data_IF_205604206712
#
_entry.id   IF_205604206712
#
_cell.length_a   1.000
_cell.length_b   1.000
_cell.length_c   1.000
_cell.angle_alpha   90.00
_cell.angle_beta   90.00
_cell.angle_gamma   90.00
#
_symmetry.space_group_name_H-M   'P 1'
#
loop_
_entity.id
_entity.type
_entity.pdbx_description
1 polymer ?
#
# COMPACT_ATOMS: atom_id res chain seq x y z
N UNK A 1 -2.91 25.01 43.82
CA UNK A 1 -2.43 25.50 42.15
C UNK A 1 -2.52 24.35 41.35
N UNK A 2 -3.51 23.98 40.76
CA UNK A 2 -4.32 22.88 40.32
C UNK A 2 -3.46 22.90 38.32
N UNK A 3 -2.54 21.83 38.39
CA UNK A 3 -1.60 21.49 37.25
C UNK A 3 -2.89 21.46 36.57
N UNK A 4 -2.95 21.87 35.17
CA UNK A 4 -3.91 21.72 34.05
C UNK A 4 -3.06 20.43 33.55
N UNK A 5 -4.38 19.34 33.63
CA UNK A 5 -3.74 18.43 33.07
C UNK A 5 -3.77 18.80 31.46
N UNK A 6 -2.58 17.88 30.74
CA UNK A 6 -2.35 18.39 29.56
C UNK A 6 -4.00 18.01 28.46
N UNK A 7 -4.39 19.23 28.61
CA UNK A 7 -5.77 19.65 27.93
C UNK A 7 -6.12 19.50 26.37
N UNK A 8 -5.87 18.27 25.99
CA UNK A 8 -6.38 18.05 24.48
C UNK A 8 -5.99 16.98 23.64
N UNK A 9 -5.67 15.93 25.04
CA UNK A 9 -5.61 14.69 24.56
C UNK A 9 -6.56 13.27 25.41
N UNK A 10 -7.20 12.62 24.87
CA UNK A 10 -7.58 11.23 25.50
C UNK A 10 -7.36 10.29 25.39
N UNK A 11 -7.50 9.05 26.47
CA UNK A 11 -6.51 7.57 26.56
C UNK A 11 -7.50 6.74 25.64
N UNK A 12 -7.27 6.24 24.92
CA UNK A 12 -7.66 5.25 24.02
C UNK A 12 -7.23 3.67 24.36
N UNK A 13 -7.38 2.85 23.71
CA UNK A 13 -6.87 1.07 24.01
C UNK A 13 -5.35 1.13 23.08
N UNK A 14 -4.96 2.11 21.71
CA UNK A 14 -3.90 2.03 21.16
C UNK A 14 -3.03 3.21 21.54
N UNK A 15 -3.48 4.41 22.98
CA UNK A 15 -2.44 4.99 23.38
C UNK A 15 -3.05 6.29 23.47
N UNK A 16 -2.38 7.34 24.31
CA UNK A 16 -2.89 8.66 24.11
C UNK A 16 -2.86 9.35 22.78
N UNK A 17 -4.01 10.05 22.40
CA UNK A 17 -4.44 10.86 21.31
C UNK A 17 -4.73 12.29 21.32
N UNK A 18 -4.96 12.77 20.62
CA UNK A 18 -5.61 14.01 20.52
C UNK A 18 -7.23 13.99 20.52
N UNK A 19 -7.23 14.79 21.27
CA UNK A 19 -9.41 14.65 21.75
C UNK A 19 -9.89 14.93 20.28
N UNK A 20 -9.65 15.41 19.56
CA UNK A 20 -10.16 15.57 18.39
C UNK A 20 -10.08 14.18 17.07
N UNK A 21 -8.67 14.02 17.26
CA UNK A 21 -9.01 12.79 16.49
C UNK A 21 -9.97 11.48 17.09
N UNK A 22 -10.39 11.05 15.95
CA UNK A 22 -11.07 9.69 15.87
C UNK A 22 -10.28 8.05 15.77
N UNK A 23 -10.74 7.38 16.32
CA UNK A 23 -10.05 5.90 15.59
C UNK A 23 -11.44 5.37 14.91
N UNK A 24 -10.90 5.05 13.94
CA UNK A 24 -11.86 4.39 12.85
C UNK A 24 -10.80 2.88 12.37
N UNK A 25 -11.33 2.22 12.09
CA UNK A 25 -11.21 0.78 10.85
C UNK A 25 -10.29 1.63 9.69
N UNK A 26 -9.43 0.33 9.49
CA UNK A 26 -8.53 1.17 8.07
C UNK A 26 -9.37 0.70 6.63
N UNK A 27 -10.26 -0.03 6.54
CA UNK A 27 -11.51 0.12 5.58
C UNK A 27 -12.52 1.18 5.62
N UNK A 28 -12.50 1.87 6.61
CA UNK A 28 -13.99 3.04 6.73
C UNK A 28 -12.92 4.41 5.68
N UNK A 29 -11.33 3.89 5.83
CA UNK A 29 -10.81 5.80 5.12
C UNK A 29 -9.79 4.95 3.50
N UNK A 30 -9.71 3.65 3.33
CA UNK A 30 -9.47 2.96 1.97
C UNK A 30 -9.90 2.60 1.54
N UNK A 31 -10.09 2.42 -0.35
CA UNK A 31 -10.08 1.47 -0.92
C UNK A 31 -9.05 0.37 -1.16
N UNK A 32 -9.12 -0.59 -1.54
CA UNK A 32 -7.76 -1.36 -1.72
C UNK A 32 -8.37 -2.40 -3.50
N UNK A 33 -7.55 -2.62 -3.94
CA UNK A 33 -7.52 -3.77 -5.05
C UNK A 33 -6.33 -4.47 -4.66
N UNK A 34 -6.69 -6.13 -4.45
CA UNK A 34 -5.81 -7.10 -4.39
C UNK A 34 -5.25 -7.38 -5.15
N UNK A 35 -3.51 -7.56 -5.43
CA UNK A 35 -2.64 -7.49 -6.59
C UNK A 35 -3.10 -9.05 -7.07
N UNK A 36 -2.97 -9.48 -8.61
CA UNK A 36 -2.94 -10.75 -9.17
C UNK A 36 -1.76 -10.86 -10.31
N UNK A 37 -1.87 -11.94 -9.93
CA UNK A 37 -0.61 -12.67 -11.16
C UNK A 37 -0.91 -12.45 -12.67
N UNK A 38 -0.56 -11.48 -13.18
CA UNK A 38 -0.72 -11.38 -14.52
C UNK A 38 -0.78 -11.91 -15.63
N UNK A 39 -1.52 -12.21 -16.39
CA UNK A 39 -1.63 -13.48 -17.50
C UNK A 39 -0.62 -13.41 -18.36
N UNK A 40 0.40 -12.61 -18.60
CA UNK A 40 1.04 -12.23 -19.44
C UNK A 40 2.32 -11.90 -19.03
N UNK A 41 3.48 -12.50 -18.79
CA UNK A 41 4.54 -11.76 -18.34
C UNK A 41 6.11 -12.25 -19.21
N UNK A 42 6.60 -11.05 -19.29
CA UNK A 42 7.67 -11.48 -20.41
C UNK A 42 9.21 -11.18 -19.45
N UNK A 43 10.55 -11.23 -19.68
CA UNK A 43 11.44 -11.08 -18.91
C UNK A 43 12.12 -10.30 -19.55
N UNK A 44 12.34 -9.97 -21.07
CA UNK A 44 12.70 -8.62 -21.84
C UNK A 44 12.06 -7.44 -21.82
N UNK A 45 12.26 -6.09 -21.51
CA UNK A 45 10.73 -5.01 -22.31
C UNK A 45 10.49 -4.92 -23.74
N UNK A 46 9.18 -4.66 -23.69
CA UNK A 46 9.07 -5.09 -25.16
C UNK A 46 7.65 -3.74 -25.19
N UNK A 47 7.76 -3.33 -26.45
CA UNK A 47 6.37 -1.81 -26.42
C UNK A 47 5.18 -2.79 -25.78
N UNK A 48 4.12 -1.87 -25.32
CA UNK A 48 2.91 -1.72 -24.67
C UNK A 48 2.94 -2.83 -22.90
N UNK A 49 4.34 -3.25 -22.73
CA UNK A 49 5.02 -3.48 -21.27
C UNK A 49 4.79 -2.65 -20.55
N UNK A 50 4.34 -2.86 -18.57
CA UNK A 50 5.01 -1.81 -17.61
C UNK A 50 5.76 -2.95 -16.76
N UNK A 51 7.06 -2.57 -16.06
CA UNK A 51 7.61 -3.08 -15.22
C UNK A 51 6.09 -3.94 -14.05
N UNK A 52 6.61 -5.24 -13.93
CA UNK A 52 5.99 -5.98 -13.12
C UNK A 52 6.53 -5.56 -11.57
N UNK A 53 5.53 -5.66 -10.63
CA UNK A 53 5.71 -4.41 -9.13
C UNK A 53 5.82 -6.06 -8.72
N UNK A 54 7.03 -6.70 -8.53
CA UNK A 54 7.42 -8.19 -8.02
C UNK A 54 8.04 -7.12 -6.52
N UNK A 55 8.50 -8.43 -5.84
CA UNK A 55 8.82 -8.60 -4.19
C UNK A 55 10.28 -7.93 -4.74
N UNK A 56 11.18 -8.53 -5.84
CA UNK A 56 12.31 -7.99 -6.29
C UNK A 56 12.20 -6.90 -6.35
N UNK A 57 11.59 -6.45 -7.47
CA UNK A 57 11.20 -4.90 -8.06
C UNK A 57 11.20 -4.13 -6.58
N UNK A 58 10.34 -4.23 -5.95
CA UNK A 58 9.86 -3.32 -4.85
C UNK A 58 11.51 -3.38 -3.64
N UNK A 59 11.91 -4.17 -3.49
CA UNK A 59 12.90 -4.24 -2.86
C UNK A 59 14.39 -3.46 -3.64
N UNK A 60 14.83 -3.78 -4.51
CA UNK A 60 15.65 -3.56 -5.35
C UNK A 60 15.73 -1.92 -6.41
N UNK A 61 14.74 -2.04 -6.72
CA UNK A 61 14.40 -0.94 -7.65
C UNK A 61 14.24 -1.33 -8.78
N UNK A 62 14.79 -2.37 -9.39
CA UNK A 62 15.57 -2.69 -10.87
C UNK A 62 14.67 -4.14 -11.41
N UNK A 63 13.99 -3.39 -12.52
CA UNK A 63 12.76 -4.49 -12.89
C UNK A 63 13.42 -5.46 -13.93
N UNK A 64 12.92 -6.82 -13.92
CA UNK A 64 13.55 -7.97 -14.36
C UNK A 64 12.02 -8.83 -15.47
N UNK A 65 11.54 -8.33 -14.75
CA UNK A 65 9.57 -9.11 -15.30
C UNK A 65 9.15 -7.87 -15.92
N UNK A 66 8.22 -8.26 -17.11
CA UNK A 66 7.56 -6.84 -16.93
C UNK A 66 6.04 -7.56 -17.56
N UNK A 67 4.90 -6.60 -18.13
CA UNK A 67 3.69 -7.14 -18.37
C UNK A 67 3.28 -6.36 -19.32
N UNK A 68 2.84 -7.19 -20.43
CA UNK A 68 1.82 -6.93 -21.26
C UNK A 68 0.58 -6.19 -20.85
N UNK A 69 0.00 -5.06 -21.30
CA UNK A 69 -1.34 -4.57 -20.40
C UNK A 69 -2.37 -4.75 -21.90
N UNK A 70 -3.15 -5.37 -21.70
CA UNK A 70 -4.54 -6.15 -22.25
C UNK A 70 -5.71 -5.50 -21.94
N UNK A 71 -5.36 -4.68 -20.72
CA UNK A 71 -6.57 -3.87 -20.47
C UNK A 71 -7.55 -4.67 -18.83
N UNK A 72 -6.85 -6.02 -18.91
CA UNK A 72 -7.38 -6.55 -17.55
C UNK A 72 -6.48 -6.38 -16.50
N UNK A 73 -5.16 -6.25 -16.19
CA UNK A 73 -4.06 -5.61 -15.80
C UNK A 73 -4.44 -4.46 -14.20
N UNK A 74 -4.17 -5.07 -13.35
CA UNK A 74 -3.92 -4.14 -12.22
C UNK A 74 -2.76 -2.98 -12.58
N UNK A 75 -2.89 -1.41 -12.81
CA UNK A 75 -2.13 -0.84 -13.21
C UNK A 75 -1.83 0.18 -11.92
N UNK A 76 -0.77 0.37 -11.37
CA UNK A 76 -0.85 1.22 -10.20
C UNK A 76 -0.14 2.63 -10.62
N UNK A 77 -0.66 3.80 -10.26
CA UNK A 77 0.02 5.33 -10.40
C UNK A 77 0.72 5.83 -9.47
N UNK A 78 1.13 6.78 -10.09
CA UNK A 78 2.10 7.65 -8.87
C UNK A 78 0.88 7.87 -7.82
N UNK A 79 1.54 8.18 -6.42
CA UNK A 79 0.78 8.27 -5.05
C UNK A 79 -0.25 7.04 -4.56
N UNK A 80 -0.25 5.71 -5.36
CA UNK A 80 -0.85 4.71 -5.09
C UNK A 80 0.38 4.47 -3.40
N UNK A 81 -0.70 3.59 -2.56
CA UNK A 81 -0.08 3.09 -1.61
C UNK A 81 0.09 1.42 -1.59
N UNK A 82 1.13 1.08 -1.97
CA UNK A 82 1.40 -0.55 -2.05
C UNK A 82 1.88 -1.04 -0.51
N UNK A 83 1.23 -1.86 -0.34
CA UNK A 83 1.00 -3.39 1.09
C UNK A 83 1.57 -4.05 0.12
N UNK A 84 2.68 -4.81 0.64
CA UNK A 84 3.52 -6.53 0.88
C UNK A 84 2.66 -6.67 2.14
N UNK A 85 1.41 -8.15 1.20
CA UNK A 85 1.31 -8.42 2.20
C UNK A 85 1.87 -10.27 2.07
N UNK A 86 3.01 -10.34 2.23
CA UNK A 86 3.66 -12.00 2.14
C UNK A 86 3.59 -12.59 3.54
N UNK A 87 2.72 -13.30 3.66
CA UNK A 87 2.40 -14.08 4.68
C UNK A 87 3.44 -15.25 4.59
N UNK A 88 5.12 -15.18 4.82
CA UNK A 88 5.47 -16.17 4.42
C UNK A 88 5.44 -16.73 6.11
N UNK A 89 5.22 -17.78 6.50
CA UNK A 89 5.58 -18.84 7.95
C UNK A 89 7.06 -19.58 7.94
#
# INVERSE_FOLDING_TARGET
MNLKEESGYKQTPIGKIPEEWEVVRLGEVITYVKGKKPEIMVEEYQEECLPYLSTDYLRNGKATQFVRITGSEIVVEEGDIILLWDGSN
#
